data_IF_635573662151
#
_entry.id   IF_635573662151
#
_cell.length_a   1.000
_cell.length_b   1.000
_cell.length_c   1.000
_cell.angle_alpha   90.00
_cell.angle_beta   90.00
_cell.angle_gamma   90.00
#
_symmetry.space_group_name_H-M   'P 1'
#
loop_
_entity.id
_entity.type
_entity.pdbx_description
1 polymer ?
#
# COMPACT_ATOMS: atom_id res chain seq x y z
N UNK A 1 -11.46 -2.90 7.07
CA UNK A 1 -10.30 -2.32 6.72
C UNK A 1 -9.61 -1.65 8.10
N UNK A 2 -8.62 -1.71 8.08
CA UNK A 2 -7.78 -0.01 8.65
C UNK A 2 -6.23 -0.10 7.83
N UNK A 3 -6.60 1.06 7.80
CA UNK A 3 -5.29 1.81 7.13
C UNK A 3 -4.61 2.05 8.32
N UNK A 4 -3.31 2.57 7.36
CA UNK A 4 -2.15 2.97 8.39
C UNK A 4 -1.12 4.53 7.44
N UNK A 5 -1.18 5.57 8.69
CA UNK A 5 -0.46 6.75 8.20
C UNK A 5 0.99 7.05 8.92
N UNK A 6 1.91 6.95 8.39
CA UNK A 6 3.21 6.96 9.24
C UNK A 6 3.68 8.73 9.17
N UNK A 7 3.46 8.83 9.94
CA UNK A 7 4.40 10.47 10.54
C UNK A 7 5.82 10.66 10.94
N UNK A 8 6.29 11.23 11.24
CA UNK A 8 7.64 11.69 11.76
C UNK A 8 7.33 11.13 13.53
N UNK A 9 5.99 11.58 14.25
CA UNK A 9 5.67 11.19 15.52
C UNK A 9 5.32 9.95 15.71
N UNK A 10 4.86 8.89 14.67
CA UNK A 10 4.75 7.77 14.89
C UNK A 10 3.57 7.00 13.39
N UNK A 11 3.34 6.48 13.87
CA UNK A 11 1.90 5.70 12.39
C UNK A 11 0.85 5.61 13.34
N UNK A 12 -0.42 6.38 12.67
CA UNK A 12 -1.23 6.65 13.17
C UNK A 12 -2.60 5.17 12.06
N UNK A 13 -3.11 4.81 13.18
CA UNK A 13 -4.47 3.74 12.53
C UNK A 13 -5.76 4.24 12.01
N UNK A 14 -5.78 4.67 10.88
CA UNK A 14 -7.26 5.39 10.58
C UNK A 14 -8.50 3.95 10.09
N UNK A 15 -9.72 4.27 10.73
CA UNK A 15 -10.64 3.79 10.44
C UNK A 15 -11.04 4.02 9.17
N UNK A 16 -10.93 2.73 8.42
CA UNK A 16 -11.75 3.10 6.52
C UNK A 16 -13.24 3.39 6.27
N UNK A 17 -13.72 3.32 7.66
CA UNK A 17 -15.13 3.33 7.74
C UNK A 17 -15.83 4.77 8.37
N UNK A 18 -14.64 5.65 8.29
CA UNK A 18 -14.86 7.28 8.32
C UNK A 18 -14.81 7.71 7.13
N UNK A 19 -14.12 7.16 6.50
CA UNK A 19 -13.59 7.23 4.46
C UNK A 19 -14.13 6.36 3.67
N UNK A 20 -15.11 6.02 3.75
CA UNK A 20 -15.73 5.14 3.06
C UNK A 20 -15.62 5.54 1.25
N UNK A 21 -16.12 6.37 1.29
CA UNK A 21 -16.39 6.97 -0.15
C UNK A 21 -15.28 7.13 -0.95
N UNK A 22 -13.71 7.65 -0.02
CA UNK A 22 -12.46 7.82 -0.35
C UNK A 22 -11.51 6.35 -1.14
N UNK A 23 -11.77 5.17 0.20
CA UNK A 23 -11.37 3.95 0.25
C UNK A 23 -12.59 2.89 -1.05
N UNK A 24 -13.56 3.62 -0.76
CA UNK A 24 -13.83 2.76 -1.93
C UNK A 24 -13.70 3.20 -3.15
N UNK A 25 -13.33 3.95 -3.80
CA UNK A 25 -12.48 4.45 -5.23
C UNK A 25 -11.21 3.93 -4.93
N UNK A 26 -10.66 4.01 -4.11
CA UNK A 26 -9.39 3.54 -3.76
C UNK A 26 -9.59 1.72 -3.99
N UNK A 27 -10.19 0.76 -3.13
CA UNK A 27 -10.47 -0.43 -4.07
C UNK A 27 -11.03 -0.93 -5.13
N UNK A 28 -11.41 0.24 -5.70
CA UNK A 28 -12.11 0.04 -7.32
C UNK A 28 -10.91 0.32 -7.98
N UNK A 29 -9.76 0.51 -7.86
CA UNK A 29 -8.61 0.93 -8.53
C UNK A 29 -7.87 -0.21 -8.58
N UNK A 30 -7.55 -1.03 -7.63
CA UNK A 30 -6.98 -1.74 -7.26
C UNK A 30 -7.02 -3.37 -8.38
N UNK A 31 -8.62 -3.97 -8.41
CA UNK A 31 -8.38 -4.29 -9.73
C UNK A 31 -8.30 -4.06 -10.86
N UNK A 32 -8.32 -2.67 -11.42
CA UNK A 32 -8.71 -2.43 -12.74
C UNK A 32 -6.96 -1.63 -13.29
N UNK A 33 -6.06 -1.50 -12.31
CA UNK A 33 -4.63 -2.06 -12.19
C UNK A 33 -4.22 -3.06 -12.79
N UNK A 34 -4.45 -4.22 -11.72
CA UNK A 34 -4.13 -5.59 -12.35
C UNK A 34 -4.67 -6.04 -13.45
N UNK A 35 -5.44 -5.92 -14.17
CA UNK A 35 -6.12 -5.99 -15.52
C UNK A 35 -5.27 -5.13 -16.23
N UNK A 36 -5.01 -3.72 -16.07
CA UNK A 36 -4.28 -2.15 -16.92
C UNK A 36 -2.66 -3.46 -17.08
N UNK A 37 -2.36 -3.89 -15.80
CA UNK A 37 -1.03 -4.18 -16.25
C UNK A 37 -0.19 -5.74 -16.29
N UNK A 38 -1.30 -6.60 -16.55
CA UNK A 38 -1.18 -7.77 -16.93
C UNK A 38 -0.43 -8.10 -18.30
N UNK A 39 0.77 -9.03 -17.81
CA UNK A 39 1.91 -8.94 -18.91
C UNK A 39 2.10 -10.60 -19.20
N UNK A 40 2.04 -11.15 -20.37
CA UNK A 40 2.19 -12.39 -20.77
C UNK A 40 0.97 -13.42 -19.86
N UNK A 41 -0.12 -12.89 -19.26
CA UNK A 41 -1.14 -13.62 -18.82
C UNK A 41 -1.02 -13.19 -17.13
N UNK A 42 0.15 -12.88 -16.59
CA UNK A 42 0.64 -12.35 -15.65
C UNK A 42 0.10 -11.54 -14.78
N UNK A 43 -0.95 -11.52 -13.68
CA UNK A 43 -0.92 -9.69 -12.91
C UNK A 43 -0.05 -9.66 -12.09
N UNK A 44 0.25 -8.67 -11.53
CA UNK A 44 0.61 -8.59 -10.39
C UNK A 44 -0.41 -9.18 -9.04
N UNK A 45 0.58 -9.50 -8.24
CA UNK A 45 0.02 -10.42 -6.76
C UNK A 45 -0.04 -9.18 -5.64
N UNK A 46 0.87 -7.88 -5.77
CA UNK A 46 0.97 -7.24 -4.50
C UNK A 46 1.08 -5.81 -5.12
N UNK A 47 0.78 -4.67 -4.62
CA UNK A 47 0.85 -3.43 -4.50
C UNK A 47 1.24 -2.09 -3.73
N UNK A 48 2.33 -1.46 -3.50
CA UNK A 48 2.59 -0.97 -2.83
C UNK A 48 2.90 0.67 -3.16
N UNK A 49 1.66 1.57 -2.74
CA UNK A 49 1.85 2.75 -2.90
C UNK A 49 2.77 3.66 -2.40
N UNK A 50 3.93 4.63 -2.26
CA UNK A 50 4.35 5.24 -1.46
C UNK A 50 4.61 6.67 -1.88
N UNK A 51 3.95 7.78 -0.82
CA UNK A 51 4.40 9.18 -1.27
C UNK A 51 4.62 9.80 0.11
N UNK A 52 5.21 10.82 -0.40
CA UNK A 52 5.59 12.12 0.42
C UNK A 52 4.63 13.21 0.93
N UNK A 53 5.51 14.28 1.47
CA UNK A 53 4.61 15.27 1.73
C UNK A 53 5.44 16.34 0.70
N UNK A 54 5.96 16.38 -0.45
CA UNK A 54 6.24 16.84 -1.41
C UNK A 54 5.86 16.57 -3.10
N UNK A 55 5.08 15.89 -2.44
CA UNK A 55 3.88 14.80 -3.42
C UNK A 55 5.04 14.46 -4.43
N UNK A 56 6.06 14.25 -4.02
CA UNK A 56 7.13 12.86 -4.86
C UNK A 56 6.24 11.35 -4.55
N UNK A 57 5.75 10.20 -5.60
CA UNK A 57 5.14 9.10 -5.15
C UNK A 57 6.17 8.13 -5.87
N UNK A 58 5.96 7.11 -5.97
CA UNK A 58 6.26 5.61 -6.36
C UNK A 58 5.42 4.34 -6.38
N UNK A 59 5.10 3.78 -7.14
CA UNK A 59 4.17 2.82 -7.17
C UNK A 59 4.81 1.50 -7.45
N UNK A 60 5.14 0.38 -6.63
CA UNK A 60 5.93 -0.49 -6.82
C UNK A 60 4.64 -1.99 -6.87
N UNK A 61 5.54 -2.69 -7.23
CA UNK A 61 4.73 -3.90 -7.92
C UNK A 61 5.89 -5.68 -7.75
N UNK A 62 4.73 -6.51 -7.32
CA UNK A 62 5.62 -8.16 -6.85
C UNK A 62 4.42 -9.03 -7.92
N UNK A 63 4.61 -9.67 -8.64
CA UNK A 63 4.09 -10.44 -9.69
C UNK A 63 4.17 -11.94 -9.27
N UNK A 64 4.81 -12.34 -7.95
CA UNK A 64 4.98 -13.53 -7.50
C UNK A 64 4.44 -13.32 -5.81
N UNK A 65 4.78 -12.59 -5.27
CA UNK A 65 4.50 -12.79 -3.88
C UNK A 65 3.64 -12.17 -3.40
N UNK A 66 2.06 -12.58 -3.15
CA UNK A 66 0.83 -11.71 -2.51
C UNK A 66 0.83 -11.46 -0.61
N UNK A 67 2.10 -11.92 -0.43
CA UNK A 67 2.19 -11.14 0.92
C UNK A 67 3.28 -10.01 0.93
N UNK A 68 3.89 -10.04 -0.09
CA UNK A 68 5.03 -8.60 -0.61
C UNK A 68 4.48 -7.12 0.26
N UNK A 69 5.21 -7.14 0.94
CA UNK A 69 4.94 -5.75 1.61
C UNK A 69 3.43 -5.56 2.82
N UNK A 70 3.20 -6.89 3.58
CA UNK A 70 2.22 -7.08 4.07
C UNK A 70 2.44 -6.07 5.39
N UNK A 71 1.09 -5.71 4.99
CA UNK A 71 0.85 -4.68 6.72
C UNK A 71 -0.07 -5.39 8.00
N UNK A 72 1.09 -5.42 9.15
CA UNK A 72 0.23 -5.99 10.41
C UNK A 72 0.36 -4.76 11.30
N UNK A 73 -1.36 -4.55 11.41
CA UNK A 73 -1.74 -3.39 12.17
C UNK A 73 -2.30 -3.94 13.74
N UNK A 74 -2.20 -5.58 13.93
CA UNK A 74 -2.86 -5.78 15.33
C UNK A 74 -1.92 -6.37 16.17
N UNK A 75 -2.32 -5.85 17.22
CA UNK A 75 -1.37 -7.46 18.29
C UNK A 75 0.27 -6.17 18.74
N UNK A 76 0.05 -4.96 18.47
CA UNK A 76 1.70 -4.38 18.62
C UNK A 76 2.77 -4.48 17.59
N UNK A 77 2.44 -4.69 16.22
CA UNK A 77 3.10 -4.54 15.00
C UNK A 77 2.70 -3.02 14.86
N UNK A 78 4.01 -2.37 13.78
CA UNK A 78 4.62 -1.32 13.25
C UNK A 78 3.42 -0.61 12.58
N UNK A 79 2.74 -1.52 12.04
CA UNK A 79 1.80 -1.16 10.98
C UNK A 79 2.26 -0.51 9.99
N UNK A 80 3.91 -0.93 9.46
CA UNK A 80 4.46 -0.78 8.13
C UNK A 80 4.48 -1.63 7.66
N UNK A 81 4.62 -1.24 6.32
CA UNK A 81 4.80 -2.71 5.17
C UNK A 81 5.77 -3.32 5.88
N UNK A 82 6.42 -5.00 5.60
CA UNK A 82 7.21 -5.88 5.42
C UNK A 82 8.56 -5.51 4.38
N UNK A 83 9.96 -5.13 5.01
CA UNK A 83 10.49 -4.91 3.86
C UNK A 83 10.72 -3.31 3.40
N UNK A 84 10.11 -2.36 3.93
CA UNK A 84 10.18 -1.17 3.65
C UNK A 84 11.38 -0.64 3.52
N UNK A 85 12.45 -0.83 4.37
CA UNK A 85 13.74 -0.34 5.09
C UNK A 85 14.72 -1.20 3.54
N UNK A 86 14.28 -1.91 2.75
CA UNK A 86 15.21 -2.49 1.73
C UNK A 86 14.56 -1.61 0.27
N UNK A 87 13.96 -0.85 0.06
CA UNK A 87 13.13 0.24 -0.50
C UNK A 87 14.12 1.18 -0.80
N UNK A 88 14.34 1.96 -1.85
CA UNK A 88 15.10 2.93 -2.25
C UNK A 88 14.06 4.03 -2.03
N UNK A 89 14.78 4.83 -1.31
CA UNK A 89 13.89 5.95 -0.96
C UNK A 89 13.24 7.31 -1.83
N UNK A 90 11.89 7.69 -1.15
CA UNK A 90 11.52 8.55 -2.24
C UNK A 90 11.70 10.28 -2.80
N UNK A 91 12.29 10.46 -3.50
CA UNK A 91 13.24 12.28 -3.50
C UNK A 91 12.16 13.41 -2.68
#
# INVERSE_FOLDING_TARGET
MRASYATAAGVELVSTMEHRDFIGGIMRIGPQLRDALANDGRTFRAALFRANARFSYRMDYDWNDAARWKITKLGGASGLPDGLEALEPLD
#
